data_IF_179600256504
#
_entry.id   IF_179600256504
#
_cell.length_a   1.000
_cell.length_b   1.000
_cell.length_c   1.000
_cell.angle_alpha   90.00
_cell.angle_beta   90.00
_cell.angle_gamma   90.00
#
_symmetry.space_group_name_H-M   'P 1'
#
loop_
_entity.id
_entity.type
_entity.pdbx_description
1 polymer ?
#
# COMPACT_ATOMS: atom_id res chain seq x y z
N UNK A 1 -30.53 -78.07 22.20
CA UNK A 1 -29.86 -76.97 20.93
C UNK A 1 -30.25 -75.07 21.49
N UNK A 2 -29.48 -74.42 21.76
CA UNK A 2 -29.50 -73.12 22.35
C UNK A 2 -29.13 -72.29 21.12
N UNK A 3 -29.35 -71.19 20.76
CA UNK A 3 -29.16 -70.40 19.64
C UNK A 3 -28.03 -69.39 19.89
N UNK A 4 -26.38 -69.21 19.67
CA UNK A 4 -25.68 -68.21 19.59
C UNK A 4 -26.08 -67.17 18.82
N UNK A 5 -26.11 -65.98 19.69
CA UNK A 5 -26.53 -64.69 19.35
C UNK A 5 -25.38 -64.33 18.77
N UNK A 6 -24.88 -64.15 17.60
CA UNK A 6 -23.68 -63.22 17.07
C UNK A 6 -23.95 -61.24 16.88
N UNK A 7 -23.39 -60.62 17.68
CA UNK A 7 -23.41 -59.53 17.56
C UNK A 7 -22.49 -58.72 16.92
N UNK A 8 -22.73 -57.90 16.10
CA UNK A 8 -21.45 -57.24 15.21
C UNK A 8 -21.97 -56.31 15.60
N UNK A 9 -20.53 -55.83 16.08
CA UNK A 9 -20.06 -54.14 16.03
C UNK A 9 -19.92 -53.65 15.03
N UNK A 10 -20.63 -52.69 14.48
CA UNK A 10 -20.01 -51.90 13.32
C UNK A 10 -19.30 -50.71 14.19
N UNK A 11 -18.01 -50.83 13.75
CA UNK A 11 -16.74 -49.92 13.91
C UNK A 11 -17.14 -48.66 12.78
N UNK A 12 -17.79 -47.09 13.61
CA UNK A 12 -18.30 -46.59 12.56
C UNK A 12 -17.11 -45.44 12.64
N UNK A 13 -15.89 -45.56 11.37
CA UNK A 13 -14.56 -44.64 11.31
C UNK A 13 -15.30 -43.04 11.08
N UNK A 14 -15.14 -42.57 11.87
CA UNK A 14 -15.77 -40.88 11.97
C UNK A 14 -14.21 -40.40 11.29
N UNK A 15 -13.82 -40.10 10.50
CA UNK A 15 -12.34 -39.53 9.62
C UNK A 15 -12.88 -37.71 9.83
N UNK A 16 -12.27 -37.44 10.82
CA UNK A 16 -11.79 -35.85 10.96
C UNK A 16 -11.15 -35.47 9.81
N UNK A 17 -11.34 -35.48 8.67
CA UNK A 17 -11.37 -34.72 7.66
C UNK A 17 -10.74 -32.96 7.84
N UNK A 18 -9.65 -32.84 8.47
CA UNK A 18 -8.84 -31.63 9.05
C UNK A 18 -8.74 -30.86 7.75
N UNK A 19 -10.18 -29.61 7.62
CA UNK A 19 -10.03 -28.89 6.22
C UNK A 19 -8.97 -28.02 6.79
N UNK A 20 -7.65 -27.78 6.22
CA UNK A 20 -6.62 -26.94 6.02
C UNK A 20 -7.44 -25.81 5.34
N UNK A 21 -7.66 -24.75 6.25
CA UNK A 21 -7.96 -23.55 5.68
C UNK A 21 -6.83 -22.81 5.12
N UNK A 22 -6.87 -22.68 4.07
CA UNK A 22 -6.11 -22.25 2.72
C UNK A 22 -5.83 -20.81 3.96
N UNK A 23 -4.70 -20.59 4.45
CA UNK A 23 -4.76 -18.53 5.16
C UNK A 23 -5.25 -17.57 3.82
N UNK A 24 -6.42 -17.23 4.79
CA UNK A 24 -7.23 -15.74 3.35
C UNK A 24 -5.69 -14.95 3.53
N UNK A 25 -5.49 -14.59 2.06
CA UNK A 25 -4.59 -13.52 1.98
C UNK A 25 -5.38 -12.40 2.54
N UNK A 26 -4.03 -11.14 3.23
CA UNK A 26 -4.53 -9.80 3.77
C UNK A 26 -5.20 -8.97 3.06
N UNK A 27 -6.14 -8.19 3.34
CA UNK A 27 -6.53 -7.60 2.48
C UNK A 27 -6.24 -5.80 3.11
N UNK A 28 -5.61 -5.01 2.08
CA UNK A 28 -5.22 -4.24 2.86
C UNK A 28 -4.65 -2.76 1.44
N UNK A 29 -3.40 -2.60 1.54
CA UNK A 29 -2.49 -1.51 0.77
C UNK A 29 -2.35 -2.04 -0.83
N UNK A 30 -3.05 -0.74 -1.74
CA UNK A 30 -3.11 -1.56 -3.12
C UNK A 30 -2.89 -3.24 -3.24
N UNK A 31 -4.17 -3.95 -3.29
CA UNK A 31 -4.30 -4.85 -3.06
C UNK A 31 -3.82 -6.26 -2.53
N UNK A 32 -3.94 -7.36 -3.21
CA UNK A 32 -3.90 -8.70 -1.88
C UNK A 32 -2.38 -8.49 -2.36
N UNK A 33 -1.53 -8.49 -3.66
CA UNK A 33 -0.29 -8.33 -3.40
C UNK A 33 0.81 -6.77 -3.35
N UNK A 34 -0.19 -6.03 -3.02
CA UNK A 34 0.35 -4.52 -2.62
C UNK A 34 0.79 -4.20 -4.12
N UNK A 35 0.66 -4.85 -5.16
CA UNK A 35 1.12 -4.19 -6.69
C UNK A 35 0.17 -3.00 -7.77
N UNK A 36 -0.98 -3.05 -7.23
CA UNK A 36 -2.07 -2.12 -7.70
C UNK A 36 -3.23 -2.97 -9.19
N UNK A 37 -2.88 -4.57 -8.74
CA UNK A 37 -3.19 -5.16 -9.97
C UNK A 37 -4.69 -5.43 -8.67
N UNK A 38 -6.04 -5.69 -9.17
CA UNK A 38 -7.13 -6.33 -9.17
C UNK A 38 -7.43 -7.08 -9.65
N UNK A 39 -7.60 -8.75 -9.75
CA UNK A 39 -8.18 -10.14 -9.84
C UNK A 39 -9.20 -9.58 -10.87
N UNK A 40 -9.97 -8.71 -10.96
CA UNK A 40 -11.53 -8.45 -11.54
C UNK A 40 -11.92 -8.58 -13.04
N UNK A 41 -13.16 -8.98 -13.56
CA UNK A 41 -13.24 -9.27 -14.67
C UNK A 41 -14.14 -8.63 -15.28
N UNK A 42 -15.03 -8.80 -16.60
CA UNK A 42 -16.04 -8.44 -17.49
C UNK A 42 -16.46 -6.82 -16.83
N UNK A 43 -15.40 -6.29 -16.68
CA UNK A 43 -15.79 -5.15 -16.17
C UNK A 43 -16.03 -3.66 -17.63
N UNK A 44 -16.62 -2.68 -17.51
CA UNK A 44 -16.69 -1.80 -18.33
C UNK A 44 -15.30 -1.27 -19.07
N UNK A 45 -15.46 -1.35 -20.63
CA UNK A 45 -13.85 -0.67 -21.33
C UNK A 45 -14.24 0.28 -21.91
N UNK A 46 -15.58 1.44 -21.82
CA UNK A 46 -16.12 2.40 -22.02
C UNK A 46 -17.01 2.86 -20.83
N UNK A 47 -16.30 3.97 -20.57
CA UNK A 47 -18.02 4.58 -19.36
C UNK A 47 -18.83 5.47 -20.68
N UNK A 48 -19.91 6.00 -19.85
CA UNK A 48 -20.60 7.19 -20.65
C UNK A 48 -19.88 8.62 -20.36
N UNK A 49 -20.60 9.36 -21.17
CA UNK A 49 -19.95 10.76 -21.04
C UNK A 49 -19.70 11.47 -20.10
N UNK A 50 -21.04 11.23 -18.93
CA UNK A 50 -21.07 11.58 -17.59
C UNK A 50 -19.93 10.65 -16.47
N UNK A 51 -19.16 9.67 -17.08
CA UNK A 51 -18.70 8.61 -16.36
C UNK A 51 -19.49 7.43 -15.73
N UNK A 52 -18.83 6.55 -15.00
CA UNK A 52 -19.59 5.61 -14.00
C UNK A 52 -20.91 6.12 -13.52
N UNK A 53 -21.78 5.20 -13.20
CA UNK A 53 -22.71 5.22 -12.74
C UNK A 53 -22.63 5.45 -11.33
N UNK A 54 -22.73 6.69 -9.90
CA UNK A 54 -22.67 6.71 -8.45
C UNK A 54 -23.68 5.96 -8.24
N UNK A 55 -23.62 5.18 -7.48
CA UNK A 55 -24.33 4.53 -6.64
C UNK A 55 -24.40 4.90 -5.11
N UNK A 56 -23.28 5.30 -4.65
CA UNK A 56 -23.65 6.24 -3.47
C UNK A 56 -22.15 7.09 -3.00
N UNK A 57 -22.43 8.00 -2.08
CA UNK A 57 -21.61 8.71 -1.69
C UNK A 57 -21.41 8.81 0.42
N UNK A 58 -20.75 8.87 0.66
CA UNK A 58 -20.12 9.24 2.38
C UNK A 58 -18.95 10.36 2.55
N UNK A 59 -19.72 11.61 3.59
CA UNK A 59 -19.07 12.39 3.03
C UNK A 59 -17.96 12.39 4.86
N UNK A 60 -18.10 11.54 5.49
CA UNK A 60 -17.86 11.33 6.66
C UNK A 60 -16.68 10.10 7.23
N UNK A 61 -16.14 9.92 5.96
CA UNK A 61 -15.03 9.04 6.54
C UNK A 61 -13.59 9.15 6.86
N UNK A 62 -13.83 10.96 7.17
CA UNK A 62 -12.41 11.59 7.79
C UNK A 62 -11.70 12.11 6.80
N UNK A 63 -11.03 13.18 7.22
CA UNK A 63 -9.85 13.41 6.40
C UNK A 63 -8.87 12.83 6.12
N UNK A 64 -8.04 12.81 5.05
CA UNK A 64 -7.18 11.70 5.04
C UNK A 64 -6.87 11.31 3.22
N UNK A 65 -5.71 10.22 3.03
CA UNK A 65 -5.43 10.31 2.14
C UNK A 65 -5.29 8.69 1.68
N UNK A 66 -5.63 7.71 3.56
CA UNK A 66 -5.61 6.58 2.40
C UNK A 66 -6.26 5.77 1.70
N UNK A 67 -6.34 4.41 0.99
CA UNK A 67 -7.24 3.77 0.24
C UNK A 67 -8.17 3.43 1.27
N UNK A 68 -9.11 3.00 0.69
CA UNK A 68 -10.05 2.49 1.06
C UNK A 68 -9.78 0.62 1.21
N UNK A 69 -10.48 0.26 2.09
CA UNK A 69 -9.75 -1.29 2.06
C UNK A 69 -11.26 -2.18 1.82
N UNK A 70 -11.44 -3.33 1.03
CA UNK A 70 -12.44 -3.94 0.41
C UNK A 70 -12.57 -5.12 1.76
N UNK A 71 -13.14 -5.82 2.59
CA UNK A 71 -12.89 -6.95 3.33
C UNK A 71 -14.24 -7.92 3.67
N UNK A 72 -14.76 -8.93 3.14
CA UNK A 72 -16.49 -8.95 3.11
C UNK A 72 -17.04 -8.56 2.77
N UNK A 73 -17.86 -8.18 3.54
CA UNK A 73 -19.21 -7.19 3.33
C UNK A 73 -18.96 -5.86 3.80
N UNK A 74 -18.06 -5.28 3.94
CA UNK A 74 -16.85 -3.77 4.60
C UNK A 74 -16.14 -3.40 4.04
N UNK A 75 -16.43 -1.94 4.12
CA UNK A 75 -15.48 -1.19 3.46
C UNK A 75 -14.64 -0.41 4.57
N UNK A 76 -13.53 -0.47 4.94
CA UNK A 76 -12.44 -0.18 5.60
C UNK A 76 -11.70 1.38 5.56
N UNK A 77 -11.59 2.67 6.30
CA UNK A 77 -11.16 3.98 5.68
C UNK A 77 -10.68 4.24 7.02
N UNK A 78 -9.45 4.97 7.02
CA UNK A 78 -8.76 5.54 8.38
C UNK A 78 -8.67 7.03 7.78
N UNK A 79 -9.17 8.04 8.81
CA UNK A 79 -9.05 9.15 8.80
C UNK A 79 -8.71 10.22 9.73
N UNK A 80 -8.91 11.36 9.61
CA UNK A 80 -8.78 12.25 11.07
C UNK A 80 -10.26 12.55 11.19
N UNK A 81 -10.34 12.64 12.42
CA UNK A 81 -11.46 13.16 13.06
C UNK A 81 -11.81 14.95 12.84
N UNK A 82 -12.88 15.51 13.02
CA UNK A 82 -13.69 16.59 12.39
C UNK A 82 -12.33 17.48 13.65
N UNK A 83 -12.12 17.46 14.85
CA UNK A 83 -11.68 18.32 15.37
C UNK A 83 -9.68 18.27 15.66
N UNK A 84 -9.55 17.39 14.18
CA UNK A 84 -8.08 16.82 14.08
C UNK A 84 -7.12 16.24 15.10
N UNK A 85 -7.91 16.11 16.50
CA UNK A 85 -7.08 14.98 17.51
C UNK A 85 -6.77 14.07 17.27
N UNK A 86 -7.52 13.37 16.73
CA UNK A 86 -7.49 11.51 16.10
C UNK A 86 -7.48 11.09 14.79
N UNK A 87 -6.59 9.91 14.65
CA UNK A 87 -6.83 9.44 13.59
C UNK A 87 -8.33 8.32 14.35
N UNK A 88 -8.81 8.22 12.87
CA UNK A 88 -9.76 7.20 13.03
C UNK A 88 -10.07 6.01 12.38
N UNK A 89 -10.80 4.96 12.34
CA UNK A 89 -11.10 4.59 11.61
C UNK A 89 -12.62 4.07 10.75
N UNK A 90 -13.15 4.26 9.85
CA UNK A 90 -14.45 4.61 9.37
C UNK A 90 -14.56 3.30 8.91
N UNK A 91 -15.81 2.54 10.01
CA UNK A 91 -16.29 1.09 8.28
C UNK A 91 -17.88 1.07 8.06
N UNK A 92 -17.78 1.24 6.62
CA UNK A 92 -19.08 1.21 6.14
C UNK A 92 -19.80 -0.49 5.15
N UNK A 93 -20.44 -0.35 5.46
CA UNK A 93 -21.56 -1.41 4.27
C UNK A 93 -20.76 -1.57 2.90
N UNK A 94 -21.25 -2.29 1.93
CA UNK A 94 -20.90 -2.18 0.46
C UNK A 94 -22.08 -0.86 -0.36
N UNK A 95 -22.84 -1.00 0.47
CA UNK A 95 -23.92 -0.25 0.39
C UNK A 95 -23.66 1.42 0.90
N UNK A 96 -22.91 1.37 1.38
CA UNK A 96 -22.17 2.88 2.44
C UNK A 96 -23.12 3.52 3.26
N UNK A 97 -23.52 2.71 4.09
CA UNK A 97 -23.68 2.94 5.34
C UNK A 97 -22.91 2.85 6.41
N UNK A 98 -22.65 3.53 6.71
CA UNK A 98 -21.70 3.78 8.11
C UNK A 98 -22.23 2.67 9.24
N UNK A 99 -21.29 2.12 9.58
CA UNK A 99 -21.56 0.46 10.97
C UNK A 99 -20.60 1.15 12.20
N UNK A 100 -19.40 1.81 12.13
CA UNK A 100 -19.15 2.75 13.29
C UNK A 100 -17.86 3.08 13.41
N UNK A 101 -17.34 3.59 13.83
CA UNK A 101 -16.26 4.68 13.87
C UNK A 101 -15.17 4.34 15.56
N UNK A 102 -14.08 4.36 14.77
CA UNK A 102 -12.94 4.14 15.84
C UNK A 102 -11.85 4.93 16.53
N UNK A 103 -11.81 5.57 17.43
CA UNK A 103 -10.95 6.35 17.19
C UNK A 103 -9.51 5.16 17.74
N UNK A 104 -8.23 5.31 17.03
CA UNK A 104 -7.41 4.73 17.20
C UNK A 104 -5.95 5.49 17.28
N UNK A 105 -5.49 6.50 16.82
CA UNK A 105 -4.18 7.04 17.66
C UNK A 105 -4.28 8.32 17.14
N UNK A 106 -3.04 8.91 17.64
CA UNK A 106 -2.54 10.30 17.48
C UNK A 106 -2.08 10.52 16.06
N UNK A 107 -2.77 11.85 15.39
CA UNK A 107 -2.45 11.98 14.38
C UNK A 107 -0.81 12.70 14.38
N UNK A 108 -0.36 12.85 12.91
CA UNK A 108 0.98 13.90 12.55
C UNK A 108 0.25 15.59 12.57
N UNK A 109 0.82 16.31 13.55
CA UNK A 109 -0.21 17.51 14.18
C UNK A 109 1.40 18.59 13.10
N UNK A 110 1.90 18.39 12.23
CA UNK A 110 2.94 19.37 11.91
C UNK A 110 2.94 19.56 10.51
N UNK A 111 2.53 18.46 9.66
CA UNK A 111 2.85 19.52 8.15
C UNK A 111 1.55 18.13 7.49
N UNK A 112 0.82 18.72 6.81
CA UNK A 112 -0.39 18.16 6.23
C UNK A 112 -0.89 16.75 7.22
N UNK A 113 -1.64 17.34 7.93
CA UNK A 113 -1.74 16.45 9.22
C UNK A 113 -2.83 15.52 8.93
N UNK A 114 -3.36 15.32 8.08
CA UNK A 114 -4.30 14.15 7.42
C UNK A 114 -3.49 12.95 7.46
N UNK A 115 -4.73 12.43 7.54
CA UNK A 115 -4.22 10.37 7.83
C UNK A 115 -3.81 9.82 6.39
N UNK A 116 -2.63 8.95 6.29
CA UNK A 116 -2.34 8.54 5.16
C UNK A 116 -1.69 7.39 5.19
N UNK A 117 -2.24 6.15 6.20
CA UNK A 117 -2.18 5.05 6.38
C UNK A 117 -3.07 4.28 6.17
N UNK A 118 -2.95 3.39 4.81
CA UNK A 118 -4.32 2.36 4.62
C UNK A 118 -3.98 1.50 5.57
N UNK A 119 -5.67 0.64 6.52
CA UNK A 119 -5.65 -0.44 7.35
C UNK A 119 -5.24 -1.74 6.45
N UNK A 120 -4.81 -2.95 7.36
CA UNK A 120 -4.60 -4.22 7.14
C UNK A 120 -5.56 -5.27 7.63
N UNK A 121 -6.40 -5.96 7.10
CA UNK A 121 -7.63 -6.64 7.19
C UNK A 121 -6.75 -8.25 7.42
N UNK A 122 -6.61 -8.69 8.39
CA UNK A 122 -6.93 -10.00 8.56
C UNK A 122 -7.10 -10.59 9.70
N UNK A 123 -7.50 -11.83 9.34
CA UNK A 123 -8.47 -12.73 10.39
C UNK A 123 -9.21 -12.06 11.25
N UNK A 124 -10.69 -11.88 10.79
CA UNK A 124 -11.16 -10.62 11.76
C UNK A 124 -10.72 -9.40 12.48
N UNK A 125 -9.37 -9.06 12.29
CA UNK A 125 -8.82 -7.65 12.59
C UNK A 125 -8.48 -6.81 11.48
N UNK A 126 -8.29 -5.33 12.28
CA UNK A 126 -7.92 -4.24 11.73
C UNK A 126 -6.41 -3.81 12.13
N UNK A 127 -5.33 -3.65 11.07
CA UNK A 127 -4.17 -3.24 11.83
C UNK A 127 -3.86 -2.07 11.03
N UNK A 128 -3.45 -1.21 12.15
CA UNK A 128 -3.39 0.43 11.57
C UNK A 128 -2.18 0.85 12.23
N UNK A 129 -1.45 1.96 11.42
CA UNK A 129 -0.64 2.59 12.48
C UNK A 129 -0.52 4.17 12.46
N UNK A 130 -0.72 5.37 12.90
CA UNK A 130 -1.20 6.12 13.15
C UNK A 130 -0.27 7.24 12.43
N UNK A 131 -0.07 8.09 12.28
CA UNK A 131 0.52 9.15 11.80
C UNK A 131 1.49 9.53 12.73
N UNK A 132 1.69 9.38 14.01
CA UNK A 132 2.44 9.88 15.05
C UNK A 132 2.98 8.45 15.43
N UNK A 133 2.92 6.91 14.49
CA UNK A 133 3.98 6.09 14.48
C UNK A 133 3.61 4.39 15.87
N UNK A 134 2.35 5.58 16.27
CA UNK A 134 1.24 3.99 17.50
C UNK A 134 0.93 2.78 16.31
N UNK A 135 0.97 1.73 16.67
CA UNK A 135 0.72 0.55 15.53
C UNK A 135 -0.50 -0.38 16.71
N UNK A 136 -1.79 -0.02 16.08
CA UNK A 136 -3.23 -0.66 16.43
C UNK A 136 -3.49 -1.67 16.16
N UNK A 137 -4.08 -2.76 16.60
CA UNK A 137 -4.97 -3.94 16.50
C UNK A 137 -6.33 -3.48 16.80
N UNK A 138 -7.30 -3.49 15.88
CA UNK A 138 -9.09 -3.36 16.74
C UNK A 138 -9.98 -4.58 15.57
N UNK A 139 -10.42 -5.29 16.26
CA UNK A 139 -11.42 -6.00 15.72
C UNK A 139 -12.41 -5.35 14.95
N UNK A 140 -12.45 -6.21 14.01
CA UNK A 140 -13.52 -5.68 12.69
C UNK A 140 -15.52 -5.48 13.27
N UNK A 141 -15.46 -6.86 14.43
CA UNK A 141 -17.07 -7.08 14.33
C UNK A 141 -17.26 -5.74 15.53
N UNK A 142 -17.11 -5.03 16.01
CA UNK A 142 -17.55 -3.80 16.77
C UNK A 142 -16.35 -2.65 16.97
N UNK A 143 -15.29 -3.00 16.46
CA UNK A 143 -14.76 -1.55 16.49
C UNK A 143 -13.64 -1.60 17.88
N UNK A 144 -13.66 -2.84 18.78
CA UNK A 144 -12.85 -2.72 20.36
C UNK A 144 -11.10 -2.91 20.05
N UNK A 145 -10.78 -1.95 20.35
CA UNK A 145 -9.19 -1.94 20.21
C UNK A 145 -8.35 -3.24 20.90
N UNK A 146 -7.77 -3.87 20.40
CA UNK A 146 -7.47 -5.43 21.42
C UNK A 146 -6.10 -4.99 21.74
N UNK A 147 -5.33 -4.14 21.36
CA UNK A 147 -3.77 -3.95 22.08
C UNK A 147 -3.66 -2.63 20.60
N UNK A 148 -2.39 -2.11 21.48
CA UNK A 148 -1.89 -1.17 21.17
C UNK A 148 -0.63 -0.89 21.55
N UNK A 149 0.54 -0.39 20.56
CA UNK A 149 2.01 0.02 20.90
C UNK A 149 2.33 1.05 20.71
N UNK A 150 3.08 2.16 21.32
CA UNK A 150 3.50 3.66 20.99
C UNK A 150 4.71 2.89 20.37
N UNK A 151 4.45 2.91 19.21
CA UNK A 151 5.83 2.33 18.49
C UNK A 151 6.95 3.79 18.26
N UNK A 152 6.40 4.91 18.18
CA UNK A 152 6.96 5.88 18.01
C UNK A 152 8.29 5.75 19.33
N UNK A 153 7.95 6.02 20.49
CA UNK A 153 8.80 5.78 21.92
C UNK A 153 9.11 4.33 21.66
N UNK A 154 8.79 3.44 22.27
CA UNK A 154 9.31 2.01 22.06
C UNK A 154 10.46 1.49 21.13
N UNK A 155 10.66 2.21 19.85
CA UNK A 155 11.87 1.63 18.96
C UNK A 155 12.59 2.95 18.84
N UNK A 156 12.29 3.83 19.41
CA UNK A 156 13.23 5.43 19.23
C UNK A 156 12.88 5.81 17.22
N UNK A 157 11.68 5.71 17.12
CA UNK A 157 11.52 5.88 15.82
C UNK A 157 12.02 7.29 15.09
N UNK A 158 12.48 7.54 14.42
CA UNK A 158 13.00 8.44 13.37
C UNK A 158 12.18 8.88 12.07
N UNK A 159 11.25 9.90 12.20
CA UNK A 159 10.82 10.08 10.85
C UNK A 159 10.58 11.38 9.94
N UNK A 160 10.85 11.30 8.66
CA UNK A 160 10.59 12.28 8.00
C UNK A 160 9.01 13.50 8.40
N UNK A 161 9.60 14.73 7.27
CA UNK A 161 8.63 15.93 8.10
C UNK A 161 6.66 15.65 7.86
N UNK A 162 6.47 14.25 7.28
CA UNK A 162 5.54 14.31 7.06
C UNK A 162 4.72 12.94 8.25
N UNK A 163 5.27 12.81 9.18
CA UNK A 163 5.44 11.31 9.71
C UNK A 163 4.96 9.93 9.26
N UNK A 164 4.14 9.14 9.69
CA UNK A 164 4.07 8.02 9.18
C UNK A 164 2.88 7.77 7.95
N UNK A 165 3.69 6.79 7.09
CA UNK A 165 2.22 6.78 5.91
C UNK A 165 2.83 5.49 5.45
N UNK A 166 3.29 4.53 6.15
CA UNK A 166 3.11 3.05 6.11
C UNK A 166 2.02 2.40 6.30
N UNK A 167 1.41 1.18 5.43
CA UNK A 167 0.43 0.42 5.66
C UNK A 167 1.08 -1.06 6.38
N UNK A 168 0.94 -1.15 7.76
CA UNK A 168 0.91 -2.51 8.11
C UNK A 168 1.45 -3.70 7.17
N UNK A 169 2.50 -4.32 6.80
CA UNK A 169 2.39 -5.54 6.29
C UNK A 169 2.19 -6.67 7.19
N UNK A 170 0.78 -7.52 6.84
CA UNK A 170 0.73 -8.91 7.97
C UNK A 170 0.80 -10.14 7.29
N UNK A 171 1.49 -10.66 8.18
CA UNK A 171 1.33 -12.51 7.42
C UNK A 171 1.99 -13.41 8.63
N UNK A 172 1.76 -14.40 8.60
CA UNK A 172 1.66 -15.86 9.09
C UNK A 172 1.71 -14.62 10.99
N UNK A 173 0.72 -14.39 11.12
CA UNK A 173 0.52 -14.26 12.27
C UNK A 173 1.75 -12.92 13.42
N UNK A 174 2.42 -12.12 11.75
CA UNK A 174 3.33 -10.91 12.44
C UNK A 174 2.63 -9.90 11.36
N UNK A 175 3.02 -8.55 12.55
CA UNK A 175 2.60 -7.35 11.86
C UNK A 175 4.20 -6.63 12.11
N UNK A 176 4.45 -6.14 10.74
CA UNK A 176 5.54 -5.75 10.21
C UNK A 176 5.36 -3.58 10.28
N UNK A 177 5.97 -3.44 10.83
CA UNK A 177 6.25 -2.15 11.01
C UNK A 177 8.13 -1.32 11.02
N UNK A 178 8.05 -0.37 10.14
CA UNK A 178 9.88 -0.23 9.91
C UNK A 178 9.56 1.65 10.87
N UNK A 179 10.19 1.65 11.90
CA UNK A 179 10.50 2.52 12.77
C UNK A 179 11.59 3.53 12.14
N UNK A 180 12.31 3.06 11.64
CA UNK A 180 14.12 3.43 11.13
C UNK A 180 14.50 3.85 12.61
N UNK A 181 14.22 3.74 13.55
CA UNK A 181 14.81 3.63 15.29
C UNK A 181 16.46 3.47 14.88
N UNK A 182 16.26 4.41 16.41
CA UNK A 182 18.13 4.19 16.55
C UNK A 182 18.28 2.55 17.29
N UNK A 183 17.24 2.05 18.06
CA UNK A 183 17.33 0.57 18.33
C UNK A 183 17.08 -0.68 17.31
N UNK A 184 15.87 -0.13 15.87
CA UNK A 184 15.67 -1.10 15.04
C UNK A 184 15.53 -0.11 13.67
N UNK A 185 15.74 -0.73 12.84
CA UNK A 185 14.97 -0.29 11.65
C UNK A 185 13.85 -0.70 11.02
N UNK A 186 13.16 -2.19 11.16
CA UNK A 186 12.29 -3.23 11.28
C UNK A 186 11.84 -3.63 12.56
N UNK A 187 10.59 -4.04 12.45
CA UNK A 187 10.27 -4.68 14.08
C UNK A 187 8.85 -5.91 13.16
N UNK A 188 8.81 -6.76 13.97
CA UNK A 188 7.76 -8.23 14.04
C UNK A 188 6.94 -8.07 15.20
N UNK A 189 5.79 -7.81 15.45
CA UNK A 189 4.93 -7.64 16.38
C UNK A 189 3.98 -9.06 16.12
N UNK A 190 3.72 -9.62 17.04
CA UNK A 190 2.89 -10.53 17.19
C UNK A 190 1.04 -10.31 16.81
N UNK A 191 0.40 -10.39 16.07
CA UNK A 191 -0.46 -9.86 15.91
C UNK A 191 -1.88 -10.17 16.16
N UNK A 192 -1.48 -11.04 17.39
CA UNK A 192 -2.63 -10.92 18.25
C UNK A 192 -2.42 -10.57 19.98
N UNK A 193 -0.88 -10.31 20.26
CA UNK A 193 -0.98 -9.83 21.56
C UNK A 193 -0.10 -8.18 21.24
N UNK A 194 0.68 -7.70 19.79
CA UNK A 194 1.50 -7.16 20.17
C UNK A 194 2.77 -6.73 20.37
N UNK A 195 3.10 -8.09 21.39
CA UNK A 195 4.30 -8.33 21.45
C UNK A 195 5.53 -8.45 20.25
N UNK A 196 6.37 -7.92 20.74
CA UNK A 196 7.95 -8.00 19.81
C UNK A 196 8.19 -9.50 19.15
N UNK A 197 8.06 -9.88 18.44
CA UNK A 197 8.72 -11.42 17.87
C UNK A 197 9.74 -11.45 17.84
N UNK A 198 10.36 -10.08 16.31
CA UNK A 198 11.80 -10.08 16.28
C UNK A 198 12.49 -8.56 16.03
N UNK A 199 13.66 -7.86 16.40
CA UNK A 199 13.77 -6.59 15.74
C UNK A 199 15.05 -6.58 15.05
N UNK A 200 14.93 -6.10 13.61
CA UNK A 200 16.23 -6.40 12.82
C UNK A 200 17.38 -5.27 13.38
N UNK A 201 18.69 -5.43 13.15
CA UNK A 201 19.46 -3.99 13.65
C UNK A 201 19.28 -2.85 12.99
N UNK A 202 19.36 -1.58 13.69
CA UNK A 202 19.39 0.29 13.29
C UNK A 202 20.11 -0.08 12.29
N UNK A 203 20.19 0.86 10.84
CA UNK A 203 21.20 1.26 9.76
C UNK A 203 21.21 2.67 10.17
N UNK A 204 20.23 3.01 11.25
CA UNK A 204 21.05 4.50 11.68
C UNK A 204 20.34 5.37 10.86
N UNK A 205 19.57 4.96 10.02
CA UNK A 205 18.66 5.58 8.71
C UNK A 205 17.34 6.62 9.30
N UNK A 206 16.76 6.88 8.63
CA UNK A 206 15.71 8.07 8.95
C UNK A 206 14.17 6.62 8.04
N UNK A 207 12.92 6.67 8.81
CA UNK A 207 11.92 6.19 8.27
C UNK A 207 11.35 6.64 6.69
N UNK A 208 11.08 6.74 6.03
CA UNK A 208 10.50 6.40 4.44
C UNK A 208 8.59 6.78 4.81
N UNK A 209 7.84 6.72 3.38
CA UNK A 209 6.64 6.55 3.55
C UNK A 209 6.06 5.24 2.31
N UNK A 210 7.28 4.03 2.40
CA UNK A 210 6.73 2.98 1.82
C UNK A 210 6.15 2.10 2.42
N UNK A 211 5.41 1.07 1.87
CA UNK A 211 4.64 0.47 3.04
C UNK A 211 5.09 -1.07 1.77
N UNK A 212 5.85 -1.72 3.28
CA UNK A 212 6.21 -2.96 2.80
C UNK A 212 5.57 -4.11 2.19
N UNK A 213 6.10 -4.94 1.51
CA UNK A 213 5.66 -6.24 0.65
C UNK A 213 6.61 -7.40 1.20
N UNK A 214 5.92 -8.42 0.91
CA UNK A 214 6.49 -9.65 0.85
C UNK A 214 6.78 -10.46 -0.41
N UNK A 215 7.93 -10.84 -0.44
CA UNK A 215 8.24 -11.75 -2.42
C UNK A 215 8.45 -12.63 -1.60
N UNK A 216 8.11 -13.96 -2.81
CA UNK A 216 9.03 -15.02 -2.73
C UNK A 216 9.44 -15.71 -3.74
N UNK A 217 10.43 -16.23 -3.79
CA UNK A 217 11.38 -16.52 -5.29
C UNK A 217 11.86 -17.65 -4.86
N UNK A 218 12.09 -19.13 -6.09
CA UNK A 218 12.72 -20.57 -5.57
C UNK A 218 12.61 -20.90 -4.50
N UNK A 219 11.53 -20.91 -3.87
CA UNK A 219 10.82 -21.36 -2.51
C UNK A 219 11.52 -20.33 -0.80
N UNK A 220 12.03 -18.90 -1.33
CA UNK A 220 12.45 -18.86 0.02
C UNK A 220 11.41 -17.16 -0.09
N UNK A 221 11.28 -16.58 1.26
CA UNK A 221 10.73 -15.30 0.80
C UNK A 221 11.63 -14.57 1.71
N UNK A 222 10.87 -12.74 1.64
CA UNK A 222 11.78 -11.60 2.27
C UNK A 222 10.74 -10.31 2.15
N UNK A 223 10.80 -9.72 3.10
CA UNK A 223 10.08 -8.83 3.11
C UNK A 223 11.53 -7.73 2.49
N UNK A 224 10.30 -6.81 1.62
CA UNK A 224 10.89 -5.67 0.98
C UNK A 224 10.77 -4.54 1.55
N UNK A 225 11.71 -3.73 2.01
CA UNK A 225 11.14 -2.40 3.29
C UNK A 225 12.52 -1.35 2.61
N UNK A 226 12.33 -0.40 3.13
CA UNK A 226 12.68 0.94 2.60
C UNK A 226 13.10 2.12 3.75
N UNK A 227 14.25 2.44 3.82
CA UNK A 227 14.21 3.70 4.54
C UNK A 227 14.73 4.77 3.97
N UNK A 228 15.25 6.08 4.15
CA UNK A 228 15.42 7.22 3.78
C UNK A 228 16.69 6.79 3.06
N UNK A 229 17.96 6.07 3.08
CA UNK A 229 18.75 5.70 2.48
C UNK A 229 18.68 4.05 1.47
N UNK A 230 18.07 3.73 2.13
CA UNK A 230 18.28 1.89 1.63
C UNK A 230 16.96 1.31 1.23
N UNK A 231 17.11 0.35 -0.33
CA UNK A 231 15.77 -0.55 0.17
C UNK A 231 16.59 -1.63 0.64
N UNK A 232 15.66 -2.62 1.51
CA UNK A 232 16.53 -3.44 2.37
C UNK A 232 15.46 -4.60 1.62
N UNK A 233 16.01 -5.82 1.96
CA UNK A 233 15.45 -6.96 2.05
C UNK A 233 15.85 -7.81 3.26
N UNK A 234 14.40 -7.85 3.92
CA UNK A 234 14.51 -8.39 5.63
C UNK A 234 13.94 -9.88 5.73
N UNK A 235 14.81 -10.67 6.32
CA UNK A 235 14.83 -12.05 6.80
C UNK A 235 13.20 -12.45 7.69
N UNK A 236 12.09 -12.97 7.11
CA UNK A 236 10.84 -12.80 7.90
C UNK A 236 10.75 -13.51 8.79
N UNK A 237 11.66 -14.11 9.25
CA UNK A 237 11.60 -15.31 10.12
C UNK A 237 12.26 -14.43 11.65
N UNK A 238 13.09 -13.88 11.22
CA UNK A 238 14.53 -13.52 12.68
C UNK A 238 14.72 -11.90 12.45
N UNK A 239 14.20 -11.41 11.51
CA UNK A 239 14.56 -9.80 10.76
C UNK A 239 16.08 -9.53 10.38
N UNK A 240 16.96 -10.42 10.08
CA UNK A 240 18.45 -10.10 9.73
C UNK A 240 17.63 -9.39 8.07
N UNK A 241 18.80 -8.33 8.20
CA UNK A 241 18.82 -7.07 7.22
C UNK A 241 19.45 -8.41 5.97
N UNK A 242 19.45 -8.81 5.44
CA UNK A 242 20.02 -9.82 4.37
C UNK A 242 20.86 -8.95 3.33
N UNK A 243 20.24 -8.02 2.70
CA UNK A 243 21.08 -6.78 1.61
C UNK A 243 20.40 -5.35 2.18
N UNK A 244 20.82 -4.84 1.74
CA UNK A 244 20.54 -2.95 1.77
C UNK A 244 21.41 -2.49 0.54
N UNK A 245 20.56 -2.02 -0.51
CA UNK A 245 20.74 -1.25 -1.42
C UNK A 245 20.62 0.11 -1.32
N UNK A 246 22.11 1.19 -1.64
CA UNK A 246 21.42 2.64 -1.10
C UNK A 246 22.34 3.54 -2.15
N UNK A 247 22.51 2.73 -3.40
CA UNK A 247 23.83 3.34 -4.46
C UNK A 247 22.93 4.00 -5.39
N UNK A 248 22.33 5.10 -5.64
CA UNK A 248 21.41 5.64 -6.33
C UNK A 248 21.77 6.90 -7.55
N UNK A 249 23.14 6.86 -7.67
CA UNK A 249 23.73 7.22 -8.59
C UNK A 249 23.86 8.89 -7.93
N UNK A 250 23.21 9.45 -7.12
CA UNK A 250 23.12 10.98 -6.90
C UNK A 250 23.30 11.22 -5.89
N UNK A 251 23.98 12.64 -5.48
CA UNK A 251 24.66 12.98 -4.54
C UNK A 251 23.46 13.13 -3.21
N UNK A 252 23.85 12.79 -2.54
CA UNK A 252 22.85 12.98 -1.28
C UNK A 252 22.23 14.25 -0.74
N UNK A 253 21.07 14.45 -0.99
CA UNK A 253 20.84 15.83 -0.92
C UNK A 253 20.01 16.04 0.55
N UNK A 254 21.20 17.08 0.88
CA UNK A 254 20.77 17.84 2.80
C UNK A 254 18.96 18.08 2.85
N UNK A 255 18.44 17.67 4.11
CA UNK A 255 16.92 17.77 3.81
C UNK A 255 16.92 19.68 4.37
N UNK A 256 15.73 19.89 3.92
CA UNK A 256 15.93 21.43 4.18
C UNK A 256 15.03 21.87 5.49
N UNK A 257 15.19 21.16 6.22
CA UNK A 257 14.27 21.43 7.59
C UNK A 257 15.37 20.92 8.82
N UNK A 258 15.93 22.32 9.62
CA UNK A 258 16.94 22.03 10.78
C UNK A 258 15.81 22.10 12.44
N UNK A 259 14.32 21.40 11.58
CA UNK A 259 13.04 21.21 12.61
C UNK A 259 13.03 20.07 13.34
N UNK A 260 13.49 19.06 12.56
CA UNK A 260 12.92 17.75 13.05
C UNK A 260 13.99 17.22 13.70
N UNK A 261 15.59 17.44 13.46
CA UNK A 261 16.79 16.36 14.14
C UNK A 261 17.96 17.37 14.16
N UNK A 262 17.95 18.42 13.94
CA UNK A 262 19.17 19.18 13.91
C UNK A 262 20.25 18.63 12.80
N UNK A 263 20.29 18.33 11.68
CA UNK A 263 21.26 17.20 10.95
C UNK A 263 21.06 17.19 9.72
N UNK A 264 22.11 17.22 9.12
CA UNK A 264 22.59 17.14 7.46
C UNK A 264 22.38 16.03 6.77
N UNK A 265 21.73 14.76 7.70
CA UNK A 265 20.97 13.92 7.32
C UNK A 265 19.97 13.73 5.95
N UNK A 266 20.73 13.35 4.52
CA UNK A 266 19.67 12.93 3.60
C UNK A 266 18.72 12.37 3.73
N UNK A 267 17.42 12.28 3.13
CA UNK A 267 16.55 12.00 3.60
C UNK A 267 15.76 11.78 1.83
N UNK A 268 16.15 10.87 0.77
CA UNK A 268 14.98 10.26 0.19
C UNK A 268 13.95 9.98 0.58
N UNK A 269 12.94 10.21 -0.14
CA UNK A 269 11.50 10.14 -0.23
C UNK A 269 10.88 8.96 -0.93
N UNK A 270 10.60 7.77 -0.82
CA UNK A 270 10.40 6.48 -1.29
C UNK A 270 9.02 6.26 -0.73
N UNK A 271 8.21 6.51 -1.38
CA UNK A 271 7.04 6.28 -0.98
C UNK A 271 6.22 4.95 -1.49
N UNK A 272 6.54 4.56 -2.82
CA UNK A 272 6.42 3.67 -3.49
C UNK A 272 6.91 1.93 -2.95
N UNK A 273 5.74 1.43 -2.91
CA UNK A 273 5.73 -0.14 -2.84
C UNK A 273 6.67 -1.06 -3.94
N UNK A 274 7.68 -1.51 -3.56
CA UNK A 274 8.01 -2.22 -5.33
C UNK A 274 7.34 -3.32 -5.94
N UNK A 275 8.00 -2.92 -7.60
CA UNK A 275 7.11 -4.38 -7.74
C UNK A 275 8.37 -5.68 -7.83
N UNK A 276 7.88 -6.91 -7.77
CA UNK A 276 8.37 -8.35 -8.02
C UNK A 276 8.34 -9.00 -9.11
N UNK A 277 8.81 -9.42 -9.84
CA UNK A 277 8.77 -10.27 -11.05
C UNK A 277 10.08 -11.30 -11.30
N UNK A 278 9.75 -12.23 -10.71
CA UNK A 278 10.99 -13.44 -11.64
C UNK A 278 12.69 -13.09 -11.41
N UNK A 279 12.85 -12.68 -9.72
CA UNK A 279 14.05 -12.13 -9.52
C UNK A 279 14.12 -10.82 -9.61
N UNK A 280 13.40 -10.15 -10.16
CA UNK A 280 13.86 -8.33 -10.49
C UNK A 280 12.67 -7.99 -9.48
N UNK A 281 13.44 -6.27 -9.14
CA UNK A 281 12.71 -5.70 -8.07
C UNK A 281 13.18 -4.52 -8.65
N UNK A 282 11.65 -3.88 -8.86
CA UNK A 282 11.56 -2.25 -9.50
C UNK A 282 11.30 -1.19 -8.51
N UNK A 283 12.04 -0.49 -8.11
CA UNK A 283 11.41 0.56 -7.05
C UNK A 283 12.14 1.92 -7.66
N UNK A 284 11.17 3.20 -7.11
CA UNK A 284 11.46 4.44 -7.58
C UNK A 284 11.00 5.12 -6.26
N UNK A 285 12.12 6.49 -6.87
CA UNK A 285 12.64 7.77 -5.49
C UNK A 285 11.53 8.71 -6.36
N UNK A 286 10.53 9.29 -5.87
CA UNK A 286 10.47 10.65 -6.63
C UNK A 286 11.53 11.68 -6.74
N UNK A 287 11.15 12.83 -6.78
CA UNK A 287 11.97 14.41 -6.40
C UNK A 287 13.57 13.66 -7.43
N UNK A 288 13.55 13.71 -8.58
CA UNK A 288 14.78 13.57 -9.46
C UNK A 288 15.68 12.61 -8.87
N UNK A 289 15.23 11.44 -8.34
CA UNK A 289 16.04 10.26 -8.31
C UNK A 289 15.82 9.74 -9.33
N UNK A 290 14.63 9.30 -9.17
CA UNK A 290 14.75 8.03 -10.73
C UNK A 290 14.01 6.67 -10.25
N UNK A 291 14.09 5.53 -11.69
CA UNK A 291 13.59 4.67 -11.16
C UNK A 291 14.72 3.69 -11.59
N UNK A 292 14.89 2.50 -10.72
CA UNK A 292 15.52 1.18 -10.38
C UNK A 292 14.80 -0.35 -10.43
N UNK A 293 15.67 -0.69 -11.38
CA UNK A 293 15.24 -2.23 -11.70
C UNK A 293 16.71 -3.02 -10.97
N UNK A 294 16.58 -3.94 -9.92
CA UNK A 294 17.29 -4.23 -9.27
C UNK A 294 17.51 -6.00 -9.78
N UNK A 295 18.43 -6.72 -9.63
CA UNK A 295 18.39 -8.35 -10.01
C UNK A 295 18.68 -8.61 -8.49
N UNK A 296 17.50 -9.73 -7.94
CA UNK A 296 18.18 -10.72 -6.82
C UNK A 296 19.08 -11.56 -7.54
N UNK A 297 19.80 -12.71 -6.38
CA UNK A 297 20.15 -13.64 -6.28
C UNK A 297 19.12 -14.56 -6.49
N UNK A 298 19.09 -15.89 -6.38
CA UNK A 298 18.55 -16.99 -6.24
C UNK A 298 18.31 -17.14 -4.23
N UNK A 299 19.09 -16.89 -3.83
CA UNK A 299 19.37 -16.94 -2.26
C UNK A 299 18.90 -15.84 -1.35
N UNK A 300 17.94 -14.33 -2.23
CA UNK A 300 17.94 -13.13 -1.49
C UNK A 300 18.80 -12.44 -0.70
N UNK A 301 19.65 -12.98 -0.97
CA UNK A 301 21.09 -11.82 -0.21
C UNK A 301 21.92 -10.99 -0.84
N UNK A 302 21.59 -10.67 -2.00
CA UNK A 302 22.25 -9.72 -2.44
C UNK A 302 20.93 -9.07 -3.94
N UNK A 303 21.53 -8.05 -3.83
CA UNK A 303 20.50 -7.18 -4.95
C UNK A 303 21.31 -5.97 -5.47
N UNK A 304 21.58 -6.49 -6.96
CA UNK A 304 22.56 -5.30 -7.85
C UNK A 304 21.65 -4.80 -9.02
N UNK A 305 22.17 -3.88 -9.20
CA UNK A 305 21.34 -2.73 -10.26
C UNK A 305 21.77 -3.44 -11.81
N UNK A 306 20.39 -3.52 -12.11
CA UNK A 306 20.42 -4.01 -13.61
C UNK A 306 20.22 -3.02 -14.32
N UNK A 307 19.16 -1.59 -14.45
CA UNK A 307 19.23 -0.42 -15.07
C UNK A 307 18.30 0.86 -14.24
N UNK A 308 18.52 1.64 -14.67
CA UNK A 308 18.09 2.82 -14.07
C UNK A 308 17.35 3.45 -15.65
N UNK A 309 16.01 4.34 -14.74
CA UNK A 309 15.31 5.83 -15.50
C UNK A 309 14.74 6.38 -14.92
N UNK A 310 15.63 8.21 -15.61
CA UNK A 310 14.99 9.21 -14.90
C UNK A 310 13.48 9.45 -15.34
N UNK A 311 12.85 8.82 -16.08
CA UNK A 311 11.75 9.29 -16.66
C UNK A 311 10.35 9.00 -15.72
N UNK A 312 10.75 8.12 -15.01
CA UNK A 312 9.56 7.40 -14.16
C UNK A 312 10.00 7.29 -12.67
N UNK A 313 10.39 8.25 -11.87
CA UNK A 313 10.67 8.82 -10.66
C UNK A 313 8.94 9.11 -9.57
N UNK A 314 8.53 8.11 -10.08
CA UNK A 314 7.27 8.30 -9.26
C UNK A 314 7.07 8.59 -8.00
N UNK A 315 6.57 9.91 -7.34
CA UNK A 315 6.12 10.21 -6.03
C UNK A 315 5.73 9.88 -4.99
N UNK A 316 4.27 9.77 -4.77
CA UNK A 316 3.20 9.03 -4.72
C UNK A 316 1.99 8.47 -5.36
N UNK A 317 2.24 8.00 -6.23
CA UNK A 317 0.94 7.83 -7.53
C UNK A 317 1.10 5.97 -7.69
N UNK A 318 2.00 5.75 -7.17
CA UNK A 318 2.29 4.42 -7.31
C UNK A 318 2.67 4.25 -9.31
N UNK A 319 2.92 2.37 -9.03
CA UNK A 319 3.38 1.68 -10.63
C UNK A 319 2.63 0.61 -10.91
N UNK A 320 2.04 -0.01 -11.81
CA UNK A 320 1.42 -1.48 -12.18
C UNK A 320 2.97 -2.00 -13.01
N UNK A 321 3.06 -3.15 -13.16
CA UNK A 321 3.56 -4.04 -14.11
C UNK A 321 2.19 -4.84 -15.12
N UNK A 322 1.83 -4.16 -16.48
CA UNK A 322 1.16 -4.87 -17.07
C UNK A 322 1.74 -5.39 -18.33
N UNK A 323 1.51 -6.60 -18.82
CA UNK A 323 1.87 -6.68 -20.13
C UNK A 323 3.33 -6.93 -20.96
N UNK A 324 4.46 -6.59 -19.39
CA UNK A 324 5.84 -6.06 -19.80
C UNK A 324 5.69 -5.00 -19.65
N UNK A 325 5.33 -4.20 -19.19
CA UNK A 325 5.48 -2.79 -19.22
C UNK A 325 5.39 -1.91 -17.72
N UNK A 326 6.00 -1.50 -17.34
CA UNK A 326 5.31 -0.86 -16.21
C UNK A 326 4.99 0.79 -16.79
N UNK A 327 3.66 0.73 -15.84
CA UNK A 327 3.28 1.98 -16.14
C UNK A 327 2.79 2.89 -14.88
N UNK A 328 2.99 4.00 -15.05
CA UNK A 328 3.03 4.83 -13.88
C UNK A 328 2.82 6.42 -13.85
N UNK A 329 3.00 7.30 -12.98
CA UNK A 329 3.39 8.72 -13.38
C UNK A 329 4.97 9.49 -12.86
N UNK A 330 5.39 10.38 -13.38
CA UNK A 330 6.47 11.15 -12.58
C UNK A 330 6.07 12.23 -12.17
N UNK A 331 7.60 12.59 -11.24
CA UNK A 331 7.88 14.10 -11.00
C UNK A 331 8.19 15.16 -11.80
N UNK A 332 7.67 15.90 -12.08
CA UNK A 332 8.29 17.18 -12.20
C UNK A 332 8.37 18.35 -11.34
N UNK A 333 7.40 18.77 -10.92
CA UNK A 333 7.36 19.18 -9.92
C UNK A 333 6.23 19.18 -8.82
N UNK A 334 5.87 19.41 -7.58
CA UNK A 334 4.49 19.01 -6.48
C UNK A 334 3.45 18.87 -6.88
N UNK A 335 3.23 20.02 -8.15
CA UNK A 335 1.52 19.64 -9.23
C UNK A 335 1.92 19.48 -10.49
N UNK A 336 3.17 19.16 -10.95
CA UNK A 336 2.97 18.64 -12.17
C UNK A 336 3.79 17.13 -12.78
N UNK A 337 3.71 16.69 -13.23
CA UNK A 337 4.06 15.43 -13.74
C UNK A 337 3.49 14.99 -15.61
N UNK A 338 3.97 13.39 -15.92
CA UNK A 338 3.55 13.31 -17.16
C UNK A 338 3.28 11.31 -16.80
N UNK A 339 2.70 11.29 -17.27
CA UNK A 339 2.08 9.50 -17.25
C UNK A 339 3.33 8.70 -18.41
N UNK A 340 3.59 8.05 -17.69
CA UNK A 340 4.96 7.24 -18.22
C UNK A 340 4.37 6.13 -18.43
N UNK A 341 5.26 4.98 -19.59
CA UNK A 341 5.37 3.72 -19.68
C UNK A 341 7.22 3.25 -19.90
N UNK A 342 7.26 2.18 -19.45
CA UNK A 342 9.12 2.05 -19.12
C UNK A 342 8.75 0.49 -19.27
N UNK A 343 9.57 -0.34 -20.25
CA UNK A 343 9.58 -1.59 -20.61
C UNK A 343 10.41 -2.15 -19.77
N UNK A 344 9.83 -3.43 -18.79
CA UNK A 344 10.60 -4.19 -17.42
C UNK A 344 11.70 -4.83 -17.98
N UNK A 345 12.09 -5.02 -18.99
CA UNK A 345 13.36 -5.98 -19.31
C UNK A 345 14.35 -4.90 -19.07
N UNK A 346 14.26 -3.62 -20.21
CA UNK A 346 15.31 -3.18 -20.92
C UNK A 346 15.50 -1.79 -19.92
N UNK A 347 14.80 -1.20 -19.41
CA UNK A 347 14.53 0.41 -18.43
C UNK A 347 14.24 1.48 -19.71
N UNK A 348 14.28 0.84 -21.15
CA UNK A 348 13.72 2.16 -21.87
C UNK A 348 12.27 2.50 -22.24
N UNK A 349 11.99 3.64 -22.13
CA UNK A 349 10.86 4.64 -22.38
C UNK A 349 10.23 4.71 -23.47
N UNK A 350 9.09 3.80 -23.11
CA UNK A 350 8.28 3.89 -24.57
C UNK A 350 7.01 5.51 -24.65
N UNK A 351 6.48 5.50 -23.46
CA UNK A 351 6.32 7.22 -23.41
C UNK A 351 6.65 7.96 -22.53
N UNK A 352 6.38 9.39 -22.22
CA UNK A 352 6.53 10.45 -21.57
C UNK A 352 5.43 11.57 -21.40
N UNK A 353 4.37 11.43 -21.50
CA UNK A 353 2.92 12.25 -21.82
C UNK A 353 2.23 12.79 -20.67
N UNK A 354 2.25 14.25 -21.33
CA UNK A 354 1.09 14.94 -20.40
C UNK A 354 -0.57 14.19 -20.95
N UNK A 355 -1.22 14.01 -19.33
CA UNK A 355 -2.22 13.96 -19.78
C UNK A 355 -3.40 15.36 -20.75
N UNK A 356 -4.11 15.16 -21.58
CA UNK A 356 -4.86 16.20 -21.92
C UNK A 356 -5.51 17.26 -20.92
N UNK A 357 -5.00 18.42 -20.97
CA UNK A 357 -5.88 19.30 -20.48
C UNK A 357 -4.42 19.92 -19.29
N UNK A 358 -3.33 19.41 -19.84
CA UNK A 358 -2.06 19.99 -18.91
C UNK A 358 -1.14 18.81 -18.09
N UNK A 359 -0.34 19.03 -17.58
CA UNK A 359 0.65 18.31 -17.24
C UNK A 359 0.00 17.73 -15.65
N UNK A 360 -0.42 16.52 -15.95
CA UNK A 360 -0.50 16.06 -14.37
C UNK A 360 -0.01 14.87 -13.91
N UNK A 361 -0.22 13.98 -12.36
CA UNK A 361 0.74 13.10 -12.29
C UNK A 361 -1.04 12.47 -11.01
N UNK A 362 -0.39 11.46 -10.54
CA UNK A 362 -1.62 10.54 -9.48
C UNK A 362 -1.06 9.16 -9.62
N UNK A 363 -2.41 8.72 -8.88
CA UNK A 363 -2.53 7.10 -8.83
C UNK A 363 -3.27 6.41 -9.60
N UNK A 364 -2.01 5.11 -9.86
CA UNK A 364 -2.33 4.38 -10.63
C UNK A 364 -2.69 2.81 -10.48
N UNK A 365 -3.51 2.12 -10.86
CA UNK A 365 -4.08 0.66 -10.82
C UNK A 365 -4.25 0.02 -11.95
N UNK A 366 -4.39 -1.18 -11.96
CA UNK A 366 -4.74 -2.37 -13.03
C UNK A 366 -6.22 -3.08 -12.73
N UNK A 367 -7.14 -3.43 -13.90
CA UNK A 367 -8.27 -4.34 -13.39
C UNK A 367 -8.33 -4.90 -15.21
N UNK A 368 -8.57 -6.15 -15.11
CA UNK A 368 -9.30 -6.28 -16.60
C UNK A 368 -8.79 -5.71 -17.99
N UNK A 369 -7.52 -6.01 -17.89
CA UNK A 369 -6.67 -5.54 -19.60
C UNK A 369 -6.64 -3.66 -19.24
N UNK A 370 -7.44 -2.93 -18.31
CA UNK A 370 -7.43 -1.74 -18.65
C UNK A 370 -6.63 -0.84 -16.96
N UNK A 371 -6.03 0.21 -17.62
CA UNK A 371 -5.22 0.99 -16.26
C UNK A 371 -6.95 2.36 -15.91
N UNK A 372 -6.52 2.09 -14.44
CA UNK A 372 -7.30 3.25 -14.16
C UNK A 372 -6.28 4.41 -13.68
N UNK A 373 -6.15 5.51 -14.48
CA UNK A 373 -5.22 6.71 -13.71
C UNK A 373 -6.55 7.23 -12.79
N UNK A 374 -5.95 8.04 -11.53
CA UNK A 374 -6.81 9.00 -10.73
C UNK A 374 -5.31 10.33 -10.65
N UNK A 375 -5.66 11.46 -11.31
CA UNK A 375 -5.07 12.90 -11.35
C UNK A 375 -5.21 13.35 -9.83
N UNK A 376 -3.90 13.69 -9.43
CA UNK A 376 -4.09 14.16 -7.62
C UNK A 376 -3.75 15.62 -7.73
N UNK A 377 -4.62 16.31 -8.82
CA UNK A 377 -5.03 17.97 -8.52
C UNK A 377 -6.23 18.41 -9.26
N UNK A 378 -6.89 17.59 -10.15
CA UNK A 378 -7.46 17.87 -11.03
C UNK A 378 -9.04 16.96 -10.66
N UNK A 379 -8.70 15.64 -10.20
CA UNK A 379 -9.61 15.14 -9.62
C UNK A 379 -10.21 14.39 -10.97
N UNK A 380 -9.80 14.26 -12.10
CA UNK A 380 -9.94 13.43 -13.01
C UNK A 380 -9.76 11.67 -12.91
N UNK A 381 -10.50 11.39 -13.34
CA UNK A 381 -10.07 9.63 -13.45
C UNK A 381 -10.15 9.23 -14.54
N UNK A 382 -9.71 8.19 -14.94
CA UNK A 382 -9.01 8.02 -16.65
C UNK A 382 -9.17 6.25 -16.37
N UNK A 383 -9.98 6.05 -17.37
CA UNK A 383 -10.21 4.81 -17.96
C UNK A 383 -8.54 4.54 -19.30
N UNK A 384 -7.74 4.05 -19.00
CA UNK A 384 -6.49 4.37 -20.27
C UNK A 384 -6.14 2.62 -20.69
N UNK A 385 -6.43 2.52 -21.81
CA UNK A 385 -5.88 1.23 -22.63
C UNK A 385 -4.36 1.36 -22.01
N UNK A 386 -3.73 0.16 -22.16
CA UNK A 386 -2.44 -0.22 -22.07
C UNK A 386 -1.87 -0.51 -23.37
N UNK A 387 -0.85 0.15 -23.69
CA UNK A 387 -0.46 0.96 -24.77
C UNK A 387 1.28 1.44 -24.32
N UNK A 388 2.40 0.54 -24.53
CA UNK A 388 3.51 0.96 -24.30
C UNK A 388 3.95 2.61 -24.69
N UNK A 389 3.28 2.11 -26.22
CA UNK A 389 3.60 3.56 -26.85
C UNK A 389 3.34 5.07 -26.97
N UNK A 390 1.87 4.90 -26.10
CA UNK A 390 1.07 6.15 -26.24
C UNK A 390 -0.40 6.23 -24.88
N UNK A 391 -0.12 7.16 -24.14
CA UNK A 391 -1.06 7.25 -22.31
C UNK A 391 -2.42 7.42 -23.52
N UNK A 392 -3.00 6.17 -23.94
CA UNK A 392 -4.58 6.05 -24.14
C UNK A 392 -5.53 6.54 -23.46
N UNK A 393 -6.14 7.40 -23.36
CA UNK A 393 -7.07 7.49 -22.70
C UNK A 393 -8.25 6.97 -23.48
N UNK A 394 -9.33 5.94 -22.94
CA UNK A 394 -10.27 5.86 -23.55
C UNK A 394 -11.55 6.52 -23.41
N UNK A 395 -11.78 6.77 -21.94
CA UNK A 395 -12.81 7.52 -21.08
C UNK A 395 -12.04 8.26 -19.94
N UNK A 396 -13.22 8.83 -19.35
CA UNK A 396 -12.84 9.75 -18.05
C UNK A 396 -14.06 10.48 -17.96
N UNK A 397 -13.97 10.70 -16.14
CA UNK A 397 -15.06 11.50 -15.43
C UNK A 397 -13.95 12.36 -14.25
N UNK A 398 -14.84 13.58 -14.17
CA UNK A 398 -14.11 14.36 -12.86
C UNK A 398 -14.94 13.85 -11.19
N UNK A 399 -14.03 13.78 -10.22
CA UNK A 399 -14.44 13.67 -9.12
C UNK A 399 -14.50 14.91 -8.58
N UNK A 400 -15.94 15.72 -8.27
CA UNK A 400 -16.34 16.87 -7.46
C UNK A 400 -16.21 16.70 -5.80
N UNK A 401 -16.81 16.08 -5.09
CA UNK A 401 -16.79 15.59 -3.87
C UNK A 401 -15.76 15.78 -2.99
N UNK A 402 -15.54 15.85 -1.81
CA UNK A 402 -14.58 16.04 -0.76
C UNK A 402 -14.04 17.26 -0.95
N UNK A 403 -12.38 17.21 -0.46
CA UNK A 403 -11.25 18.13 -0.13
C UNK A 403 -9.77 17.48 -0.39
N UNK A 404 -9.11 18.44 -0.42
CA UNK A 404 -7.64 18.90 -0.21
C UNK A 404 -7.63 18.20 -1.62
N UNK A 405 -6.07 17.26 -1.95
CA UNK A 405 -5.48 16.93 -2.93
C UNK A 405 -6.00 15.28 -2.98
N UNK A 406 -5.94 14.83 -4.18
CA UNK A 406 -6.75 13.38 -4.57
C UNK A 406 -5.58 12.69 -4.55
N UNK A 407 -5.07 11.92 -3.61
CA UNK A 407 -3.61 11.13 -3.12
C UNK A 407 -4.48 9.57 -3.12
N UNK A 408 -5.56 9.31 -2.83
CA UNK A 408 -5.80 8.30 -1.96
C UNK A 408 -5.93 7.38 -3.57
N UNK A 409 -5.60 5.74 -3.70
CA UNK A 409 -5.44 5.53 -4.46
C UNK A 409 -6.99 4.18 -5.09
N UNK A 410 -7.21 4.37 -5.95
CA UNK A 410 -8.46 4.01 -6.08
C UNK A 410 -8.75 2.39 -5.90
N UNK A 411 -9.83 1.49 -5.32
CA UNK A 411 -9.79 0.51 -5.52
C UNK A 411 -10.80 -0.41 -6.21
N UNK A 412 -10.97 -1.31 -6.74
CA UNK A 412 -11.77 -2.36 -7.27
C UNK A 412 -12.22 -3.29 -6.08
N UNK A 413 -13.58 -3.48 -6.58
CA UNK A 413 -14.07 -5.39 -6.05
C UNK A 413 -15.69 -5.28 -6.42
N UNK A 414 -15.58 -6.80 -6.61
CA UNK A 414 -17.11 -6.73 -7.36
C UNK A 414 -17.62 -5.90 -8.49
N UNK A 415 -16.90 -5.05 -9.38
CA UNK A 415 -17.47 -4.29 -10.42
C UNK A 415 -17.97 -3.33 -9.64
N UNK A 416 -17.36 -2.55 -8.87
CA UNK A 416 -17.42 -1.33 -8.15
C UNK A 416 -16.07 -0.64 -7.70
N UNK A 417 -15.98 0.35 -8.88
CA UNK A 417 -14.33 1.34 -8.40
C UNK A 417 -14.88 2.56 -7.25
N UNK A 418 -14.15 2.11 -6.04
CA UNK A 418 -13.98 2.85 -5.37
C UNK A 418 -13.27 3.62 -5.20
N UNK A 419 -13.78 5.53 -5.09
CA UNK A 419 -12.66 6.58 -4.25
C UNK A 419 -13.02 7.31 -3.67
N UNK A 420 -12.03 7.68 -2.73
CA UNK A 420 -11.50 8.73 -1.77
C UNK A 420 -11.60 10.14 -2.26
N UNK A 421 -11.65 10.80 -1.87
CA UNK A 421 -11.10 12.39 -2.18
C UNK A 421 -11.64 13.27 -0.31
N UNK A 422 -10.49 13.64 0.21
CA UNK A 422 -10.84 14.45 1.64
C UNK A 422 -11.23 13.46 2.36
N UNK A 423 -12.68 13.80 3.00
CA UNK A 423 -13.35 13.19 4.11
C UNK A 423 -14.52 12.31 3.13
N UNK A 424 -14.55 12.58 1.48
CA UNK A 424 -15.34 12.03 0.85
C UNK A 424 -14.99 10.36 0.63
N UNK A 425 -16.15 9.47 0.74
CA UNK A 425 -15.70 8.15 -0.03
C UNK A 425 -16.96 7.58 -1.29
N UNK A 426 -16.62 7.59 -2.26
CA UNK A 426 -17.69 7.24 -3.40
C UNK A 426 -17.57 5.55 -3.79
N UNK A 427 -18.45 5.49 -4.26
CA UNK A 427 -18.43 4.15 -4.81
C UNK A 427 -19.32 4.45 -6.59
N UNK A 428 -18.93 3.83 -7.38
CA UNK A 428 -19.10 4.27 -8.89
C UNK A 428 -19.01 2.59 -9.39
N UNK A 429 -20.33 2.26 -10.44
CA UNK A 429 -20.40 1.29 -10.97
C UNK A 429 -19.72 1.18 -12.09
N UNK A 430 -18.97 0.06 -12.42
CA UNK A 430 -18.00 -0.26 -13.55
C UNK A 430 -17.65 -2.02 -14.17
N UNK A 431 -19.49 -2.50 -13.77
CA UNK A 431 -19.44 -3.54 -14.31
C UNK A 431 -21.20 -3.53 -15.00
#
# INVERSE_FOLDING_TARGET
MKPKIFCCFYLVLVSLATTKSLAQTPHGWRGAMRDGIYSETGLLKIWPDDGPKLLWEAMDAGKGYSSPVVAGERIYVTGMNEDETQEILSVYTLDGKKVYQTAYGSPWAFTYPDTRTTPTIDNGKAYMISGAGEIVCVDIADGHIVWKVDGGKAFERRTGNWGTSESPLVFDNKVIYTPAGNQTTMVALDAQTGEVIWKSKSLGDIGTYMSPTLISWKGKRQIIGSTSVHLIGVNPDNGNIEWAFGDWGVPPRPYPSERILGSTMQVNIAPNTPLFKEGRLFFSHGNDIGGFMLQLNDDLTEASLLWKTDDLDTFHGGYVLVGGTIYGSNWITNSQGNWVAVDWITGETGYNEPWEGGKSKGAIIAADEMLYCYDDRRGMVGLVKPNPQKFDVVSEFRITKGDGPHWAHPVIHQGVLYIRHGNALMAFQIK
#
